data_IF_959698549887
#
_entry.id   IF_959698549887
#
_cell.length_a   1.000
_cell.length_b   1.000
_cell.length_c   1.000
_cell.angle_alpha   90.00
_cell.angle_beta   90.00
_cell.angle_gamma   90.00
#
_symmetry.space_group_name_H-M   'P 1'
#
loop_
_entity.id
_entity.type
_entity.pdbx_description
1 polymer ?
#
# COMPACT_ATOMS: atom_id res chain seq x y z
N UNK A 1 5.58 -1.69 -16.28
CA UNK A 1 6.34 -2.59 -15.76
C UNK A 1 6.59 -1.91 -14.18
N UNK A 2 5.95 -2.43 -13.24
CA UNK A 2 5.59 -2.54 -11.93
C UNK A 2 5.67 -3.94 -11.02
N UNK A 3 6.50 -4.91 -11.64
CA UNK A 3 6.65 -5.89 -11.32
C UNK A 3 7.89 -5.59 -9.85
N UNK A 4 8.59 -4.98 -8.94
CA UNK A 4 9.16 -4.89 -8.17
C UNK A 4 8.35 -4.58 -6.65
N UNK A 5 7.54 -3.71 -7.17
CA UNK A 5 6.77 -3.48 -6.12
C UNK A 5 5.54 -4.15 -5.69
N UNK A 6 5.19 -4.97 -6.50
CA UNK A 6 4.21 -6.28 -5.46
C UNK A 6 5.13 -6.83 -4.87
N UNK A 7 6.49 -6.85 -4.86
CA UNK A 7 7.18 -8.03 -4.36
C UNK A 7 7.82 -7.56 -3.07
N UNK A 8 7.90 -6.43 -2.86
CA UNK A 8 8.01 -5.50 -1.68
C UNK A 8 6.81 -5.04 -0.88
N UNK A 9 5.56 -4.63 -1.30
CA UNK A 9 4.84 -4.52 -0.70
C UNK A 9 3.57 -5.67 -0.48
N UNK A 10 3.23 -5.84 0.99
CA UNK A 10 2.29 -7.09 1.54
C UNK A 10 1.30 -6.37 1.87
N UNK A 11 0.23 -6.47 1.37
CA UNK A 11 -1.04 -6.47 1.87
C UNK A 11 -1.07 -7.34 3.74
N UNK A 12 -0.65 -6.14 4.86
CA UNK A 12 -1.24 -6.99 6.01
C UNK A 12 -2.61 -6.99 6.26
N UNK A 13 -3.67 -6.58 6.11
CA UNK A 13 -4.64 -5.80 6.73
C UNK A 13 -5.73 -5.19 6.07
N UNK A 14 -6.85 -5.17 5.35
CA UNK A 14 -7.97 -4.75 5.36
C UNK A 14 -8.80 -4.14 6.11
N UNK A 15 -8.99 -2.90 6.99
CA UNK A 15 -10.13 -2.70 8.16
C UNK A 15 -10.61 -1.45 8.05
N UNK A 16 -11.85 -1.31 8.14
CA UNK A 16 -13.06 -0.53 7.79
C UNK A 16 -12.16 0.58 7.02
N UNK A 17 -12.58 0.37 5.99
CA UNK A 17 -11.59 1.23 4.76
C UNK A 17 -9.88 1.82 4.96
N UNK A 18 -9.36 1.25 5.95
CA UNK A 18 -7.60 1.32 5.98
C UNK A 18 -7.08 0.33 5.20
N UNK A 19 -6.08 0.36 4.37
CA UNK A 19 -5.72 -0.57 3.81
C UNK A 19 -3.90 -0.52 4.81
N UNK A 20 -4.03 -1.79 5.32
CA UNK A 20 -2.39 -1.66 5.94
C UNK A 20 -1.53 -2.30 5.03
N UNK A 21 -0.24 -2.26 4.80
CA UNK A 21 0.80 -2.49 3.74
C UNK A 21 2.11 -2.56 4.71
N UNK A 22 3.04 -3.73 4.50
CA UNK A 22 4.02 -3.43 4.87
C UNK A 22 5.20 -3.72 4.04
N UNK A 23 6.14 -2.71 4.22
CA UNK A 23 6.86 -2.54 3.25
C UNK A 23 8.47 -2.76 3.12
N UNK A 24 9.25 -3.65 2.78
CA UNK A 24 10.49 -4.15 3.40
C UNK A 24 11.79 -3.07 3.52
N UNK A 25 11.96 -1.89 2.54
CA UNK A 25 12.47 -0.90 2.61
C UNK A 25 11.86 0.36 2.72
N UNK A 26 12.61 1.70 3.81
CA UNK A 26 11.99 2.90 3.89
C UNK A 26 11.83 4.16 2.00
N UNK A 27 12.24 3.23 1.20
CA UNK A 27 12.28 3.99 -0.22
C UNK A 27 11.24 3.29 -0.94
N UNK A 28 10.68 2.26 -0.91
CA UNK A 28 9.36 1.92 -0.96
C UNK A 28 8.22 2.40 -0.33
N UNK A 29 8.32 2.88 1.03
CA UNK A 29 7.09 3.34 1.80
C UNK A 29 7.11 5.21 0.95
N UNK A 30 8.15 5.63 0.80
CA UNK A 30 7.77 7.43 0.14
C UNK A 30 7.23 7.15 -1.29
N UNK A 31 7.57 5.63 -2.29
CA UNK A 31 6.92 5.85 -3.29
C UNK A 31 5.44 5.09 -3.00
N UNK A 32 5.41 4.29 -2.02
CA UNK A 32 4.05 4.20 -2.12
C UNK A 32 3.08 5.18 -1.73
N UNK A 33 3.75 6.23 -0.76
CA UNK A 33 2.75 7.49 -0.59
C UNK A 33 2.84 8.40 -1.88
N UNK A 34 3.92 8.39 -2.54
CA UNK A 34 3.56 9.04 -3.90
C UNK A 34 2.23 8.28 -4.64
N UNK A 35 2.35 6.73 -4.74
CA UNK A 35 1.36 6.09 -5.35
C UNK A 35 0.23 6.51 -4.33
N UNK A 36 -0.04 6.77 -3.22
CA UNK A 36 -1.32 6.73 -2.69
C UNK A 36 -2.31 6.99 -3.05
N UNK A 37 -2.20 8.36 -3.59
CA UNK A 37 -3.92 8.98 -4.26
C UNK A 37 -3.94 7.95 -5.81
N UNK A 38 -3.19 7.69 -6.74
CA UNK A 38 -3.73 6.74 -7.79
C UNK A 38 -4.07 5.55 -7.44
N UNK A 39 -3.42 4.58 -6.32
CA UNK A 39 -3.77 3.12 -5.71
C UNK A 39 -5.14 3.44 -4.86
N UNK A 40 -5.36 4.15 -4.42
CA UNK A 40 -6.74 4.82 -3.28
C UNK A 40 -8.07 4.39 -4.47
N UNK A 41 -7.69 5.47 -5.59
CA UNK A 41 -8.15 5.93 -7.12
C UNK A 41 -8.29 4.25 -7.40
N UNK A 42 -7.68 3.62 -7.90
CA UNK A 42 -7.72 2.35 -8.40
C UNK A 42 -8.46 1.37 -7.47
N UNK A 43 -8.54 1.55 -6.12
CA UNK A 43 -8.75 0.18 -5.60
C UNK A 43 -10.18 0.47 -5.48
N UNK A 44 -10.68 1.81 -5.56
CA UNK A 44 -12.21 2.43 -5.59
C UNK A 44 -12.76 2.05 -6.63
N UNK A 45 -11.72 1.94 -8.00
CA UNK A 45 -12.61 1.63 -9.17
C UNK A 45 -13.50 0.14 -9.21
N UNK A 46 -12.67 0.18 -8.76
CA UNK A 46 -13.57 -1.97 -8.96
C UNK A 46 -13.25 -2.55 -7.42
N UNK A 47 -12.68 -2.06 -6.48
CA UNK A 47 -13.41 -2.89 -4.70
C UNK A 47 -14.66 -2.71 -4.45
N UNK A 48 -15.12 -3.74 -3.69
CA UNK A 48 -15.95 -3.73 -2.95
C UNK A 48 -16.39 -3.03 -2.22
N UNK A 49 -15.16 -2.71 -1.31
CA UNK A 49 -15.07 -1.79 -0.14
C UNK A 49 -14.33 -0.30 -0.56
N UNK A 50 -14.78 0.49 0.00
CA UNK A 50 -13.97 1.77 -0.73
C UNK A 50 -12.91 1.86 0.67
N UNK A 51 -11.44 2.04 -0.49
CA UNK A 51 -9.90 2.12 0.56
C UNK A 51 -9.91 3.76 0.44
N UNK A 52 -10.27 4.34 2.22
CA UNK A 52 -10.26 5.67 2.70
C UNK A 52 -8.54 6.30 2.98
N UNK A 53 -8.16 4.89 3.67
CA UNK A 53 -6.47 5.50 4.13
C UNK A 53 -5.96 4.37 4.09
N UNK A 54 -4.37 4.44 3.28
CA UNK A 54 -3.13 3.81 3.23
C UNK A 54 -2.30 3.95 4.69
N UNK A 55 -1.75 2.89 5.28
CA UNK A 55 -1.52 2.77 6.37
C UNK A 55 0.31 2.08 5.92
N UNK A 56 1.42 2.44 5.70
CA UNK A 56 2.59 2.13 5.54
C UNK A 56 3.59 1.65 6.33
N UNK A 57 3.68 0.22 6.60
CA UNK A 57 4.59 0.08 7.70
C UNK A 57 5.99 -0.53 7.21
N UNK A 58 7.46 0.07 7.36
CA UNK A 58 8.38 -0.29 7.10
C UNK A 58 8.83 -1.30 8.19
N UNK A 59 8.95 -2.41 7.30
CA UNK A 59 9.60 -3.67 8.16
C UNK A 59 11.32 -3.59 8.49
N UNK A 60 11.33 -3.43 9.63
CA UNK A 60 12.97 -3.07 10.12
C UNK A 60 13.52 -4.24 10.10
N UNK A 61 14.66 -4.29 9.49
CA UNK A 61 15.72 -5.86 8.98
C UNK A 61 16.65 -5.38 10.35
N UNK A 62 16.26 -5.93 11.12
CA UNK A 62 17.54 -6.48 12.59
C UNK A 62 18.92 -7.08 11.57
#
# INVERSE_FOLDING_TARGET
>A
MGEPVCSHVKPLKLDAGTLIVEVDEPAWATQMKFLEADLLKRLNVGGAMPVERLEIRVRRKR
#
